data_IF_492746856434
#
_entry.id   IF_492746856434
#
_cell.length_a   1.000
_cell.length_b   1.000
_cell.length_c   1.000
_cell.angle_alpha   90.00
_cell.angle_beta   90.00
_cell.angle_gamma   90.00
#
_symmetry.space_group_name_H-M   'P 1'
#
loop_
_entity.id
_entity.type
_entity.pdbx_description
1 polymer ?
#
# COMPACT_ATOMS: atom_id res chain seq x y z
N UNK A 1 -10.96 0.25 1.63
CA UNK A 1 -10.49 -0.99 1.79
C UNK A 1 -11.34 -1.34 3.00
N UNK A 2 -11.31 -1.39 3.85
CA UNK A 2 -12.42 -2.05 5.27
C UNK A 2 -13.60 -2.80 4.55
N UNK A 3 -14.41 -2.09 3.56
CA UNK A 3 -15.77 -1.83 3.39
C UNK A 3 -15.55 -3.25 2.15
N UNK A 4 -14.59 -2.72 1.60
CA UNK A 4 -14.62 -4.14 0.21
C UNK A 4 -14.29 -5.20 0.69
N UNK A 5 -13.16 -5.51 1.83
CA UNK A 5 -12.94 -6.54 2.46
C UNK A 5 -13.44 -7.38 3.11
N UNK A 6 -14.82 -6.72 3.81
CA UNK A 6 -16.43 -7.30 4.41
C UNK A 6 -17.19 -7.69 3.58
N UNK A 7 -17.04 -6.98 2.06
CA UNK A 7 -18.32 -7.17 1.42
C UNK A 7 -18.37 -8.42 0.30
N UNK A 8 -16.33 -8.93 0.20
CA UNK A 8 -15.93 -9.62 -0.49
C UNK A 8 -15.78 -10.98 0.50
N UNK A 9 -15.92 -10.90 1.49
CA UNK A 9 -15.60 -12.14 2.78
C UNK A 9 -17.21 -11.88 3.14
N UNK A 10 -18.49 -11.51 2.91
CA UNK A 10 -19.85 -11.79 2.53
C UNK A 10 -20.24 -12.50 1.45
N UNK A 11 -19.51 -12.72 -0.02
CA UNK A 11 -20.23 -13.34 -1.58
C UNK A 11 -20.52 -12.06 -1.87
N UNK A 12 -20.19 -10.86 -1.40
CA UNK A 12 -20.89 -10.08 -2.68
C UNK A 12 -19.92 -9.30 -3.40
N UNK A 13 -19.05 -9.77 -3.68
CA UNK A 13 -18.29 -9.18 -4.89
C UNK A 13 -18.52 -8.96 -6.17
N UNK A 14 -20.07 -9.40 -6.87
CA UNK A 14 -20.76 -9.06 -7.93
C UNK A 14 -20.86 -7.40 -7.57
N UNK A 15 -21.78 -7.45 -6.23
CA UNK A 15 -22.20 -5.89 -6.10
C UNK A 15 -21.15 -4.72 -5.96
N UNK A 16 -19.71 -5.05 -5.51
CA UNK A 16 -18.63 -4.21 -5.59
C UNK A 16 -18.34 -4.03 -7.41
N UNK A 17 -18.63 -4.70 -8.43
CA UNK A 17 -18.01 -4.47 -9.81
C UNK A 17 -19.28 -3.56 -10.01
N UNK A 18 -20.45 -3.21 -9.73
CA UNK A 18 -21.66 -2.28 -9.95
C UNK A 18 -21.11 -0.84 -10.65
N UNK A 19 -21.47 -0.47 -11.34
CA UNK A 19 -21.10 1.43 -11.91
C UNK A 19 -22.19 2.36 -10.73
N UNK A 20 -21.34 2.73 -9.73
CA UNK A 20 -21.75 3.86 -8.89
C UNK A 20 -21.59 3.20 -7.46
N UNK A 21 -20.57 1.97 -7.43
CA UNK A 21 -21.10 1.47 -5.96
C UNK A 21 -19.56 2.56 -5.51
N UNK A 22 -19.05 2.87 -5.55
CA UNK A 22 -17.55 3.41 -4.94
C UNK A 22 -18.43 5.08 -4.63
N UNK A 23 -18.57 5.62 -5.84
CA UNK A 23 -19.41 6.93 -5.20
C UNK A 23 -20.57 7.15 -4.33
N UNK A 24 -21.44 6.21 -4.48
CA UNK A 24 -22.15 5.95 -3.61
C UNK A 24 -21.60 5.87 -2.28
N UNK A 25 -20.85 5.17 -1.67
CA UNK A 25 -20.09 4.44 -0.51
C UNK A 25 -19.36 5.79 -0.19
N UNK A 26 -18.57 6.64 -0.94
CA UNK A 26 -17.94 7.90 -0.48
C UNK A 26 -19.27 9.06 -0.32
N UNK A 27 -20.38 9.07 -0.79
CA UNK A 27 -21.34 10.07 -0.39
C UNK A 27 -22.23 9.52 0.78
N UNK A 28 -21.79 7.81 1.36
CA UNK A 28 -22.52 8.27 2.27
C UNK A 28 -21.39 8.26 3.50
N UNK A 29 -21.67 9.22 4.34
CA UNK A 29 -20.83 9.89 5.51
C UNK A 29 -20.93 8.91 6.33
N UNK A 30 -21.65 8.19 6.88
CA UNK A 30 -21.96 7.65 7.96
C UNK A 30 -21.12 5.79 7.84
N UNK A 31 -21.02 5.49 6.60
CA UNK A 31 -20.09 4.53 6.34
C UNK A 31 -18.92 4.94 6.15
N UNK A 32 -18.32 5.80 5.72
CA UNK A 32 -17.15 6.26 5.42
C UNK A 32 -16.64 6.54 6.69
N UNK A 33 -17.24 7.14 7.78
CA UNK A 33 -16.63 7.41 8.78
C UNK A 33 -16.33 6.68 9.66
N UNK A 34 -17.23 5.23 10.02
CA UNK A 34 -17.15 4.17 10.66
C UNK A 34 -16.31 3.47 10.27
N UNK A 35 -15.61 3.44 9.10
CA UNK A 35 -14.19 2.85 8.59
C UNK A 35 -13.24 3.72 8.50
N UNK A 36 -13.41 4.74 8.60
CA UNK A 36 -12.19 5.43 8.73
C UNK A 36 -11.91 5.67 10.47
N UNK A 37 -12.77 5.65 11.41
CA UNK A 37 -12.42 5.62 13.01
C UNK A 37 -12.32 4.17 12.99
N UNK A 38 -12.35 2.89 12.58
CA UNK A 38 -12.15 1.66 12.93
C UNK A 38 -10.44 1.79 12.68
N UNK A 39 -10.58 2.20 11.25
CA UNK A 39 -8.95 2.03 10.91
C UNK A 39 -7.89 3.17 11.51
N UNK A 40 -8.08 4.07 12.07
CA UNK A 40 -7.72 4.83 12.70
C UNK A 40 -7.51 5.04 14.37
N UNK A 41 -8.53 3.54 14.63
CA UNK A 41 -8.37 3.42 16.50
C UNK A 41 -7.25 2.43 16.16
N UNK A 42 -7.61 1.35 15.05
CA UNK A 42 -6.32 -0.27 14.83
C UNK A 42 -5.01 0.71 14.56
N UNK A 43 -4.98 1.89 13.74
CA UNK A 43 -3.55 2.44 14.00
C UNK A 43 -3.06 3.02 15.16
N UNK A 44 -3.86 4.02 16.07
CA UNK A 44 -3.69 4.32 17.28
C UNK A 44 -3.10 3.45 18.35
N UNK A 45 -3.81 2.06 17.92
CA UNK A 45 -3.32 0.84 19.17
C UNK A 45 -2.04 0.66 18.95
N UNK A 46 -1.65 0.17 17.58
CA UNK A 46 -0.43 -0.42 17.47
C UNK A 46 0.59 0.96 17.86
N UNK A 47 0.29 1.84 17.58
CA UNK A 47 1.62 2.61 18.07
C UNK A 47 1.31 3.05 19.34
N UNK A 48 0.40 3.43 20.55
CA UNK A 48 0.25 3.55 21.50
C UNK A 48 1.10 1.92 22.09
N UNK A 49 1.05 0.43 21.75
CA UNK A 49 1.80 -0.34 22.23
C UNK A 49 3.16 -0.48 22.22
N UNK A 50 3.62 1.18 21.21
CA UNK A 50 5.21 1.37 21.28
C UNK A 50 5.93 0.80 20.39
N UNK A 51 6.84 1.34 19.96
CA UNK A 51 7.91 1.42 18.64
C UNK A 51 8.29 -0.68 18.94
N UNK A 52 8.52 -0.85 19.84
CA UNK A 52 9.34 -2.14 19.86
C UNK A 52 8.42 -3.18 19.87
N UNK A 53 7.01 -3.15 20.76
CA UNK A 53 5.80 -4.05 21.24
C UNK A 53 4.84 -3.77 19.91
N UNK A 54 4.46 -2.58 19.34
CA UNK A 54 3.26 -2.12 18.14
C UNK A 54 4.31 -2.21 17.11
N UNK A 55 4.70 -1.55 16.17
CA UNK A 55 5.25 -1.44 15.30
C UNK A 55 6.10 -2.18 14.77
N UNK A 56 7.02 -2.55 15.59
CA UNK A 56 7.91 -3.34 14.80
C UNK A 56 7.83 -5.02 14.71
N UNK A 57 6.59 -5.57 15.93
CA UNK A 57 6.32 -6.89 15.94
C UNK A 57 5.09 -6.86 14.85
N UNK A 58 4.50 -5.80 14.99
CA UNK A 58 2.87 -5.87 13.39
C UNK A 58 3.84 -5.83 12.83
N UNK A 59 4.83 -4.79 12.44
CA UNK A 59 5.79 -4.84 10.77
C UNK A 59 6.06 -6.15 10.68
N UNK A 60 6.39 -6.88 11.35
CA UNK A 60 7.28 -7.99 10.90
C UNK A 60 6.70 -9.28 10.67
N UNK A 61 5.46 -9.38 11.10
CA UNK A 61 4.35 -10.39 10.60
C UNK A 61 3.72 -10.11 9.32
N UNK A 62 3.42 -8.43 8.96
CA UNK A 62 2.49 -8.19 7.59
C UNK A 62 3.43 -8.27 6.99
N UNK A 63 4.88 -7.45 7.00
CA UNK A 63 5.26 -7.58 5.54
C UNK A 63 5.53 -9.08 5.09
N UNK A 64 5.95 -9.79 5.44
CA UNK A 64 6.29 -11.38 5.04
C UNK A 64 4.60 -11.29 4.57
N UNK A 65 3.88 -11.20 5.04
CA UNK A 65 2.29 -11.74 4.67
C UNK A 65 2.05 -10.88 2.96
N UNK A 66 2.52 -9.50 3.37
CA UNK A 66 2.20 -8.80 1.93
C UNK A 66 3.13 -9.53 0.81
N UNK A 67 4.71 -9.63 1.18
CA UNK A 67 5.01 -10.19 -0.25
C UNK A 67 4.51 -11.22 -0.72
N UNK A 68 4.13 -12.22 0.33
CA UNK A 68 3.67 -13.43 0.10
C UNK A 68 2.82 -13.43 -0.86
N UNK A 69 1.52 -12.47 -0.11
CA UNK A 69 0.06 -12.37 -1.09
C UNK A 69 -0.06 -11.51 -2.38
N UNK A 70 1.31 -10.52 -2.54
CA UNK A 70 1.83 -9.89 -3.65
C UNK A 70 2.26 -10.61 -4.87
N UNK A 71 3.13 -11.55 -4.44
CA UNK A 71 3.61 -12.73 -5.54
C UNK A 71 2.75 -13.84 -5.69
N UNK A 72 1.41 -14.07 -5.29
CA UNK A 72 0.69 -14.92 -5.32
C UNK A 72 -0.49 -14.07 -6.08
N UNK A 73 -0.71 -12.94 -6.23
CA UNK A 73 -1.44 -12.22 -7.06
C UNK A 73 -0.91 -12.10 -8.49
N UNK A 74 0.40 -11.86 -8.33
CA UNK A 74 1.15 -11.67 -9.78
C UNK A 74 1.30 -12.39 -10.56
N UNK A 75 1.38 -13.78 -9.45
CA UNK A 75 1.68 -14.57 -10.61
C UNK A 75 0.21 -15.13 -11.23
N UNK A 76 -0.92 -15.12 -10.40
CA UNK A 76 -2.17 -15.61 -10.60
C UNK A 76 -2.66 -14.34 -11.88
N UNK A 77 -2.15 -13.31 -11.94
CA UNK A 77 -2.39 -12.27 -13.09
C UNK A 77 -1.80 -12.51 -14.31
N UNK A 78 -0.65 -12.63 -14.33
CA UNK A 78 0.39 -12.92 -15.26
C UNK A 78 -0.14 -14.30 -16.04
N UNK A 79 -0.55 -15.04 -15.40
CA UNK A 79 -1.20 -16.36 -15.68
C UNK A 79 -2.41 -16.19 -16.75
N UNK A 80 -3.27 -14.96 -16.66
CA UNK A 80 -4.58 -15.37 -17.21
C UNK A 80 -4.12 -14.76 -18.73
N UNK A 81 -5.43 -15.51 -19.63
CA UNK A 81 -5.05 -15.23 -20.92
C UNK A 81 -5.43 -13.69 -21.11
N UNK A 82 -5.03 -12.95 -22.41
CA UNK A 82 -4.37 -11.70 -22.88
C UNK A 82 -3.37 -11.12 -21.63
N UNK A 83 -2.85 -11.50 -20.66
CA UNK A 83 -2.67 -10.79 -19.89
C UNK A 83 -0.90 -10.51 -20.41
N UNK A 84 -0.61 -11.26 -21.68
CA UNK A 84 1.05 -11.07 -21.93
C UNK A 84 1.38 -9.57 -22.33
N UNK A 85 -0.12 -8.94 -23.27
CA UNK A 85 0.26 -7.73 -23.89
C UNK A 85 -0.41 -6.58 -22.49
N UNK A 86 -0.16 -6.74 -21.58
CA UNK A 86 0.10 -6.19 -20.38
C UNK A 86 1.25 -6.18 -19.55
N UNK A 87 1.65 -7.43 -19.95
CA UNK A 87 3.21 -7.22 -19.10
C UNK A 87 4.43 -7.08 -20.61
N UNK A 88 3.65 -7.19 -21.43
CA UNK A 88 4.69 -6.32 -22.78
C UNK A 88 4.36 -4.88 -22.52
N UNK A 89 3.21 -4.62 -22.10
CA UNK A 89 3.48 -2.74 -22.36
C UNK A 89 3.80 -2.21 -21.28
N UNK A 90 4.18 -3.14 -19.44
CA UNK A 90 4.84 -2.61 -18.36
C UNK A 90 6.06 -2.73 -18.50
N UNK A 91 6.37 -3.42 -19.08
CA UNK A 91 8.43 -4.12 -19.23
C UNK A 91 9.18 -3.27 -20.40
N UNK A 92 8.27 -3.55 -21.64
CA UNK A 92 8.91 -2.69 -22.82
C UNK A 92 8.80 -1.05 -23.05
N UNK A 93 10.06 -0.27 -22.79
CA UNK A 93 9.54 0.67 -22.67
C UNK A 93 9.32 1.32 -24.28
N UNK A 94 8.06 2.20 -24.63
CA UNK A 94 8.22 3.27 -25.62
C UNK A 94 8.96 4.56 -25.75
N UNK A 95 10.11 5.01 -26.74
CA UNK A 95 10.91 5.77 -26.61
C UNK A 95 9.97 7.28 -26.94
N UNK A 96 8.82 6.60 -28.01
CA UNK A 96 8.19 8.19 -28.57
C UNK A 96 7.55 8.69 -27.57
N UNK A 97 7.16 8.11 -26.11
CA UNK A 97 6.27 9.30 -25.21
C UNK A 97 6.67 9.30 -23.85
N UNK A 98 8.90 9.17 -24.05
CA UNK A 98 9.69 9.54 -23.83
C UNK A 98 9.59 11.42 -23.48
N UNK A 99 9.67 12.12 -22.09
CA UNK A 99 9.62 13.40 -22.05
C UNK A 99 10.51 13.88 -21.23
N UNK A 100 11.12 15.02 -20.95
CA UNK A 100 11.92 15.96 -20.25
C UNK A 100 10.45 15.71 -18.60
N UNK A 101 9.50 15.56 -19.04
CA UNK A 101 8.17 15.65 -17.60
C UNK A 101 7.95 14.20 -17.08
N UNK A 102 8.60 13.04 -18.25
CA UNK A 102 8.35 11.88 -17.14
C UNK A 102 9.62 11.45 -16.41
N UNK A 103 10.54 12.28 -16.67
CA UNK A 103 12.23 12.40 -15.26
C UNK A 103 11.92 12.47 -13.95
N UNK A 104 10.72 14.06 -14.64
CA UNK A 104 10.50 14.87 -13.38
C UNK A 104 9.19 14.08 -12.57
N UNK A 105 8.47 13.76 -13.60
CA UNK A 105 7.20 12.99 -12.72
C UNK A 105 7.97 11.64 -11.81
N UNK A 106 8.71 10.93 -12.89
CA UNK A 106 9.43 9.43 -11.83
C UNK A 106 9.79 9.76 -10.51
N UNK A 107 11.05 10.78 -10.53
CA UNK A 107 11.58 11.61 -9.77
C UNK A 107 10.92 12.31 -8.08
N UNK A 108 9.72 12.69 -8.74
CA UNK A 108 8.40 12.93 -7.57
C UNK A 108 7.75 12.03 -7.50
N UNK A 109 7.57 10.64 -7.95
CA UNK A 109 7.14 9.90 -7.31
C UNK A 109 8.04 9.05 -6.53
N UNK A 110 9.24 8.63 -6.78
CA UNK A 110 10.51 7.78 -6.13
C UNK A 110 10.75 8.67 -4.87
N UNK A 111 10.58 10.02 -4.53
CA UNK A 111 10.58 10.63 -3.30
C UNK A 111 9.51 10.59 -2.43
N UNK A 112 8.27 10.09 -2.70
CA UNK A 112 7.16 10.31 -2.38
C UNK A 112 7.36 8.42 -1.49
N UNK A 113 7.34 7.78 -2.83
CA UNK A 113 7.72 6.15 -2.36
C UNK A 113 8.71 5.61 -1.48
N UNK A 114 10.03 6.53 -1.55
CA UNK A 114 10.56 6.31 -0.37
C UNK A 114 10.45 6.87 0.66
N UNK A 115 9.36 7.52 1.17
CA UNK A 115 9.07 8.42 2.33
C UNK A 115 9.76 9.60 2.48
N UNK A 116 11.14 9.86 1.08
CA UNK A 116 11.87 11.28 2.13
C UNK A 116 11.11 12.49 2.24
N UNK A 117 10.16 13.19 2.08
CA UNK A 117 9.67 13.73 1.71
C UNK A 117 8.51 14.49 3.07
N UNK A 118 8.52 12.96 3.26
CA UNK A 118 7.21 13.05 4.88
C UNK A 118 8.23 12.99 6.26
N UNK A 119 9.28 12.69 6.05
CA UNK A 119 10.92 12.59 7.12
C UNK A 119 10.84 11.28 8.04
N UNK A 120 9.86 10.56 7.20
CA UNK A 120 9.94 9.54 7.95
C UNK A 120 11.12 8.39 8.54
N UNK A 121 11.93 8.10 6.84
CA UNK A 121 13.16 7.79 6.64
C UNK A 121 14.10 8.65 7.87
N UNK A 122 14.35 9.85 8.32
CA UNK A 122 14.45 10.30 9.35
C UNK A 122 14.28 9.91 10.66
N UNK A 123 13.14 9.69 11.17
CA UNK A 123 12.33 9.94 12.62
C UNK A 123 13.26 7.99 12.35
N UNK A 124 12.60 7.18 11.46
CA UNK A 124 12.96 5.45 11.95
C UNK A 124 14.36 5.77 11.53
N UNK A 125 15.35 6.85 10.96
CA UNK A 125 17.09 6.39 11.33
C UNK A 125 17.12 6.90 12.48
N UNK A 126 16.39 7.60 13.30
CA UNK A 126 16.99 7.67 14.53
C UNK A 126 16.72 7.26 15.40
N UNK A 127 16.00 5.54 15.49
CA UNK A 127 15.58 4.63 16.41
C UNK A 127 16.36 3.55 16.32
N UNK A 128 17.49 3.99 14.93
CA UNK A 128 18.95 2.84 14.40
C UNK A 128 19.70 2.42 15.87
N UNK A 129 19.97 1.59 16.18
CA UNK A 129 21.06 1.15 16.84
C UNK A 129 22.53 1.45 16.55
N UNK A 130 23.49 2.17 17.29
CA UNK A 130 24.71 2.31 16.47
C UNK A 130 25.67 1.33 15.84
N UNK A 131 25.32 -0.04 16.15
CA UNK A 131 25.92 -1.01 15.45
C UNK A 131 25.45 -1.60 14.24
N UNK A 132 24.24 -1.12 13.77
CA UNK A 132 23.70 -0.97 12.45
C UNK A 132 24.44 0.40 11.40
N UNK A 133 24.49 -0.11 9.93
CA UNK A 133 25.16 0.50 9.50
C UNK A 133 23.87 0.65 8.36
N UNK A 134 23.39 2.45 8.52
CA UNK A 134 22.60 3.10 7.96
C UNK A 134 22.94 2.97 6.22
N UNK A 135 23.80 3.08 5.59
CA UNK A 135 24.11 2.42 4.26
C UNK A 135 23.51 1.35 3.67
N UNK A 136 23.67 0.25 4.50
CA UNK A 136 23.35 -1.42 4.24
C UNK A 136 21.73 -1.25 4.64
N UNK A 137 21.25 -0.21 5.44
CA UNK A 137 19.94 -0.12 5.78
C UNK A 137 19.33 0.58 4.40
N UNK A 138 19.56 1.13 4.05
CA UNK A 138 19.51 2.09 2.91
C UNK A 138 19.30 1.47 1.43
N UNK A 139 20.29 0.76 1.04
CA UNK A 139 20.58 -0.24 0.06
C UNK A 139 18.93 -1.52 0.07
N UNK A 140 18.71 -1.90 1.56
CA UNK A 140 17.76 -2.73 1.81
C UNK A 140 16.50 -1.80 1.07
N UNK A 141 16.25 -0.83 2.01
CA UNK A 141 14.86 -0.48 1.43
C UNK A 141 14.77 0.31 -0.14
N UNK A 142 16.00 0.53 -0.89
CA UNK A 142 15.97 0.59 -1.72
C UNK A 142 15.65 -0.48 -2.60
N UNK A 143 16.49 -1.58 -3.01
CA UNK A 143 16.62 -3.02 -3.46
C UNK A 143 14.54 -3.59 -3.41
N UNK A 144 13.96 -3.24 -1.62
CA UNK A 144 12.67 -3.78 -1.70
C UNK A 144 11.90 -2.61 -2.36
N UNK A 145 11.59 -1.61 -1.70
CA UNK A 145 10.69 -0.50 -3.04
C UNK A 145 10.88 -0.89 -4.24
N UNK A 146 11.68 -1.24 -4.65
CA UNK A 146 11.73 -1.00 -6.35
C UNK A 146 11.30 -2.69 -6.80
N UNK A 147 11.41 -3.65 -5.62
CA UNK A 147 10.79 -4.92 -6.20
C UNK A 147 9.23 -5.23 -5.82
N UNK A 148 8.65 -4.50 -4.68
CA UNK A 148 7.33 -4.07 -4.53
C UNK A 148 6.58 -3.57 -5.69
N UNK A 149 7.61 -2.56 -6.10
CA UNK A 149 6.76 -1.67 -6.93
C UNK A 149 6.58 -2.30 -8.54
N UNK A 150 7.47 -3.16 -8.80
CA UNK A 150 7.65 -4.30 -10.16
C UNK A 150 6.61 -4.97 -9.43
N UNK A 151 6.77 -5.85 -8.46
CA UNK A 151 5.66 -6.37 -8.57
C UNK A 151 3.89 -6.27 -8.77
N UNK A 152 3.99 -4.82 -8.19
CA UNK A 152 2.27 -4.06 -8.24
C UNK A 152 2.15 -3.80 -9.42
N UNK A 153 3.07 -3.54 -10.47
CA UNK A 153 2.86 -3.23 -11.90
C UNK A 153 2.74 -4.14 -12.49
N UNK A 154 3.00 -5.50 -12.14
CA UNK A 154 2.65 -6.88 -12.74
C UNK A 154 1.68 -7.64 -12.41
N UNK A 155 1.45 -6.99 -11.14
CA UNK A 155 0.13 -7.63 -10.48
C UNK A 155 -1.48 -6.74 -11.31
N UNK A 156 -1.14 -5.47 -11.83
CA UNK A 156 -2.11 -4.54 -11.38
C UNK A 156 -2.57 -4.76 -13.29
N UNK A 157 -1.65 -3.95 -14.20
CA UNK A 157 -1.28 -3.63 -15.03
C UNK A 157 -2.09 -5.19 -16.17
N UNK A 158 -1.49 -6.24 -16.22
CA UNK A 158 -2.05 -7.80 -16.54
C UNK A 158 -2.97 -7.64 -16.63
N UNK A 159 -3.69 -8.09 -15.11
CA UNK A 159 -5.07 -7.84 -14.59
C UNK A 159 -6.15 -6.98 -15.48
N UNK A 160 -5.94 -6.08 -15.60
CA UNK A 160 -6.38 -4.77 -16.17
C UNK A 160 -6.68 -5.25 -18.02
N UNK A 161 -5.49 -5.41 -18.89
CA UNK A 161 -5.24 -5.63 -20.57
C UNK A 161 -6.47 -7.24 -20.64
N UNK A 162 -5.88 -8.07 -19.63
CA UNK A 162 -6.63 -9.20 -19.58
C UNK A 162 -8.38 -9.08 -19.73
N UNK A 163 -8.57 -8.35 -19.08
CA UNK A 163 -9.84 -7.84 -18.96
C UNK A 163 -10.48 -6.68 -20.03
N UNK A 164 -9.74 -5.68 -20.52
CA UNK A 164 -10.10 -5.09 -21.40
C UNK A 164 -10.02 -5.41 -22.62
N UNK A 165 -9.13 -6.59 -23.27
CA UNK A 165 -8.66 -6.96 -24.56
C UNK A 165 -7.54 -6.70 -24.66
N UNK A 166 -6.49 -5.88 -24.15
CA UNK A 166 -5.55 -4.69 -24.60
C UNK A 166 -6.03 -3.57 -24.76
N UNK A 167 -6.78 -2.74 -24.26
CA UNK A 167 -6.88 -1.58 -24.51
C UNK A 167 -6.01 -0.47 -23.40
N UNK A 168 -5.18 0.37 -23.63
CA UNK A 168 -3.99 0.84 -22.59
C UNK A 168 -5.34 1.90 -22.31
N UNK A 169 -6.49 2.60 -22.56
CA UNK A 169 -7.12 3.69 -22.15
C UNK A 169 -7.86 3.53 -21.25
N UNK A 170 -8.00 1.86 -20.75
CA UNK A 170 -8.81 1.24 -19.51
C UNK A 170 -7.70 1.31 -18.07
N UNK A 171 -6.69 1.91 -18.50
CA UNK A 171 -5.62 1.90 -17.26
C UNK A 171 -6.29 3.65 -16.48
N UNK A 172 -7.42 3.26 -16.16
CA UNK A 172 -7.27 4.59 -14.78
C UNK A 172 -6.11 4.62 -13.85
N UNK A 173 -6.28 6.20 -13.49
CA UNK A 173 -5.24 6.34 -12.38
C UNK A 173 -5.91 6.49 -11.10
N UNK A 174 -5.01 6.33 -9.59
CA UNK A 174 -5.32 6.71 -8.52
C UNK A 174 -6.67 6.02 -7.91
N UNK A 175 -7.55 5.93 -7.17
CA UNK A 175 -8.16 5.47 -6.69
C UNK A 175 -9.48 4.90 -7.17
N UNK A 176 -9.46 5.47 -8.66
CA UNK A 176 -10.64 4.34 -9.51
C UNK A 176 -10.30 3.31 -10.01
N UNK A 177 -8.90 3.60 -10.31
CA UNK A 177 -8.26 1.75 -10.71
C UNK A 177 -8.29 1.03 -9.76
N UNK A 178 -8.29 1.28 -8.54
CA UNK A 178 -8.88 -0.25 -7.69
C UNK A 178 -9.51 -0.11 -6.93
N UNK A 179 -10.70 0.77 -6.66
CA UNK A 179 -12.04 0.46 -6.46
C UNK A 179 -13.14 0.39 -7.81
N UNK A 180 -12.33 0.62 -8.43
CA UNK A 180 -13.79 0.70 -9.35
C UNK A 180 -12.93 -0.60 -10.64
N UNK A 181 -12.03 -0.12 -11.45
CA UNK A 181 -11.66 -1.16 -12.54
C UNK A 181 -11.32 -2.56 -11.97
N UNK A 182 -10.24 -2.73 -10.80
CA UNK A 182 -10.00 -4.13 -10.10
C UNK A 182 -11.31 -5.36 -9.46
N UNK A 183 -12.24 -4.40 -8.85
CA UNK A 183 -13.37 -5.29 -8.79
C UNK A 183 -14.07 -5.64 -10.17
N UNK A 184 -14.02 -4.93 -11.36
CA UNK A 184 -14.93 -5.14 -12.31
C UNK A 184 -14.36 -6.49 -12.91
N UNK A 185 -12.55 -5.65 -12.48
CA UNK A 185 -11.54 -7.44 -13.54
C UNK A 185 -11.62 -8.50 -12.78
N UNK A 186 -11.67 -8.21 -11.51
CA UNK A 186 -12.16 -9.87 -10.58
C UNK A 186 -13.30 -10.41 -10.79
N UNK A 187 -14.21 -9.44 -10.85
CA UNK A 187 -15.60 -10.41 -10.90
C UNK A 187 -15.70 -11.26 -12.33
N UNK A 188 -14.94 -10.34 -13.11
CA UNK A 188 -14.93 -11.43 -14.60
C UNK A 188 -13.74 -12.83 -14.59
N UNK A 189 -13.56 -13.02 -13.45
CA UNK A 189 -12.53 -13.70 -13.06
C UNK A 189 -12.97 -14.99 -12.34
N UNK A 190 -12.40 -16.28 -13.02
CA UNK A 190 -13.54 -17.49 -12.41
C UNK A 190 -13.12 -17.71 -10.79
N UNK A 191 -12.06 -17.13 -10.05
CA UNK A 191 -11.80 -16.89 -8.58
C UNK A 191 -12.06 -15.41 -8.14
N UNK A 192 -12.73 -14.61 -8.58
CA UNK A 192 -12.58 -13.13 -8.71
C UNK A 192 -12.71 -13.00 -7.37
N UNK A 193 -13.37 -13.49 -6.35
CA UNK A 193 -13.98 -13.35 -4.97
C UNK A 193 -12.71 -13.64 -4.13
N UNK A 194 -11.84 -14.86 -4.41
CA UNK A 194 -11.11 -15.16 -3.82
C UNK A 194 -9.63 -14.03 -3.81
N UNK A 195 -9.72 -13.80 -5.29
CA UNK A 195 -8.29 -12.77 -5.56
C UNK A 195 -9.09 -11.40 -4.96
N UNK A 196 -10.07 -10.97 -5.04
CA UNK A 196 -10.61 -9.84 -3.86
C UNK A 196 -10.11 -9.97 -3.12
N UNK A 197 -10.58 -11.05 -2.10
CA UNK A 197 -9.77 -10.84 -0.45
C UNK A 197 -8.76 -10.82 -0.22
N UNK A 198 -8.02 -11.55 -0.99
CA UNK A 198 -6.80 -11.59 -1.09
C UNK A 198 -5.83 -10.28 -1.17
N UNK A 199 -6.93 -9.88 -2.37
CA UNK A 199 -5.78 -8.23 -2.81
C UNK A 199 -6.51 -7.18 -2.16
N UNK A 200 -7.21 -7.03 -1.42
CA UNK A 200 -7.91 -5.62 -0.52
C UNK A 200 -7.67 -6.25 1.27
N UNK A 201 -6.75 -7.73 1.48
CA UNK A 201 -6.47 -7.73 2.73
C UNK A 201 -4.93 -7.46 2.22
N UNK A 202 -4.33 -7.42 1.38
CA UNK A 202 -2.82 -6.86 1.20
C UNK A 202 -3.14 -5.19 1.09
N UNK A 203 -3.97 -4.72 0.06
CA UNK A 203 -4.04 -3.37 0.41
C UNK A 203 -4.03 -2.50 1.37
N UNK A 204 -5.02 -3.39 2.50
CA UNK A 204 -5.24 -2.97 3.98
C UNK A 204 -3.90 -2.59 4.67
N UNK A 205 -3.23 -4.22 4.52
CA UNK A 205 -1.74 -3.97 5.61
C UNK A 205 -0.98 -3.38 4.91
N UNK A 206 -0.78 -2.85 3.38
CA UNK A 206 0.26 -1.78 3.06
C UNK A 206 -0.02 -0.46 3.40
N UNK A 207 -1.77 -0.60 3.64
CA UNK A 207 -2.30 1.22 4.06
C UNK A 207 -2.01 1.22 5.71
N UNK A 208 -2.05 0.00 6.22
CA UNK A 208 -2.05 0.29 7.38
C UNK A 208 -0.42 0.55 8.04
N UNK A 209 0.60 -0.10 7.66
CA UNK A 209 1.84 0.24 7.87
C UNK A 209 2.60 1.41 7.35
N UNK A 210 1.76 2.10 6.30
CA UNK A 210 2.45 3.05 5.97
C UNK A 210 1.73 4.02 7.08
N UNK A 211 -0.01 3.93 7.31
CA UNK A 211 -0.93 5.23 8.27
C UNK A 211 0.57 4.76 9.36
N UNK A 212 0.62 4.15 10.14
CA UNK A 212 1.57 3.86 11.18
C UNK A 212 2.61 4.67 11.63
N UNK A 213 3.97 4.52 10.11
CA UNK A 213 4.73 4.99 9.62
C UNK A 213 4.37 6.63 9.55
N UNK A 214 3.66 7.37 9.28
CA UNK A 214 3.13 9.00 9.15
C UNK A 214 3.06 9.32 10.25
N UNK A 215 2.38 8.48 10.96
CA UNK A 215 1.62 8.93 12.34
C UNK A 215 2.48 8.72 13.68
N UNK A 216 4.15 7.78 13.58
CA UNK A 216 5.29 7.93 14.04
C UNK A 216 5.97 9.20 14.09
N UNK A 217 5.60 9.57 12.68
CA UNK A 217 7.01 10.78 12.44
C UNK A 217 5.99 11.58 12.58
N UNK A 218 4.81 11.96 13.10
CA UNK A 218 4.51 12.83 13.30
C UNK A 218 4.08 13.17 14.94
N UNK A 219 4.17 11.98 15.74
CA UNK A 219 4.15 11.58 17.26
C UNK A 219 5.51 12.03 18.10
N UNK A 220 6.31 11.58 16.93
CA UNK A 220 8.19 11.76 17.41
C UNK A 220 8.00 13.52 16.98
N UNK A 221 8.07 13.73 16.02
CA UNK A 221 8.02 16.01 15.64
C UNK A 221 7.32 16.31 16.80
N UNK A 222 6.17 15.99 17.42
CA UNK A 222 5.58 16.69 18.33
C UNK A 222 6.21 16.64 19.87
N UNK A 223 6.83 15.48 20.22
CA UNK A 223 7.57 15.02 21.37
C UNK A 223 8.73 15.44 21.39
N UNK A 224 9.54 16.18 20.16
CA UNK A 224 11.23 16.46 19.91
C UNK A 224 10.83 18.15 20.26
N UNK A 225 9.92 18.64 19.68
CA UNK A 225 9.51 19.88 19.45
C UNK A 225 8.95 20.88 20.73
N UNK A 226 8.04 19.82 21.66
CA UNK A 226 6.71 20.72 22.06
C UNK A 226 7.17 19.79 23.94
N UNK A 227 8.23 19.18 23.96
CA UNK A 227 8.54 17.86 24.59
C UNK A 227 6.79 17.60 25.66
N UNK A 228 5.99 17.33 24.73
CA UNK A 228 4.95 16.37 25.10
C UNK A 228 4.86 15.39 25.07
N UNK A 229 5.09 14.62 26.13
CA UNK A 229 5.28 13.14 26.56
C UNK A 229 3.95 12.87 26.08
N UNK A 230 3.10 12.84 24.55
CA UNK A 230 1.88 12.12 24.27
C UNK A 230 1.53 10.60 24.70
N UNK A 231 2.33 9.80 24.95
CA UNK A 231 2.24 8.79 25.49
C UNK A 231 3.45 8.41 26.59
N UNK A 232 2.35 8.46 27.47
CA UNK A 232 3.93 8.36 28.88
C UNK A 232 3.86 7.39 29.48
N UNK A 233 3.91 6.19 28.58
CA UNK A 233 4.15 4.81 28.42
C UNK A 233 4.91 3.86 27.58
N UNK A 234 5.10 4.76 26.63
CA UNK A 234 6.51 4.04 25.61
C UNK A 234 7.79 4.79 26.07
N UNK A 235 8.76 3.84 26.47
CA UNK A 235 10.01 4.53 27.14
C UNK A 235 10.44 4.48 25.28
N UNK A 236 10.81 5.92 24.76
CA UNK A 236 11.66 6.43 23.59
C UNK A 236 13.05 5.46 23.54
N UNK A 237 13.11 4.94 22.25
CA UNK A 237 14.23 3.96 22.69
C UNK A 237 15.56 5.13 22.72
N UNK A 238 15.75 6.43 23.00
CA UNK A 238 16.49 6.89 23.82
C UNK A 238 16.86 6.79 25.38
N UNK A 239 15.55 6.24 25.62
CA UNK A 239 15.64 6.41 27.08
C UNK A 239 16.41 4.90 27.45
N UNK A 240 16.23 4.18 26.78
CA UNK A 240 17.02 2.54 26.54
C UNK A 240 18.37 2.57 26.31
N UNK A 241 18.94 3.64 26.14
CA UNK A 241 20.57 3.69 25.55
C UNK A 241 21.43 4.48 26.74
N UNK A 242 21.24 4.75 27.58
CA UNK A 242 21.82 4.92 28.86
C UNK A 242 22.96 3.58 29.06
#
# INVERSE_FOLDING_TARGET
>A
MIKYLVEYAKGHGHDLAADGYFSTFISNGVSTELCFIVFTLCTLGIIYAGVRNGIERVSRIMMPILVVLSVVITVYSVTRPGALSGVKYFLIPNPANFSWMTVVAAMGQMFYSLSIAMGILITFGSYMKKDVSIEGSTKNVEIFDTAIAIMAGLMIIPAVFAFSGGDPDTLQAGPSLMFITLPKVFDSMGMGTFVGILFFVLVLFAAMTSSIALTESAVSTFEDELGCCLLYTSPSPRDISG
#
